data_IF_802615622686
#
_entry.id   IF_802615622686
#
_cell.length_a   1.000
_cell.length_b   1.000
_cell.length_c   1.000
_cell.angle_alpha   90.00
_cell.angle_beta   90.00
_cell.angle_gamma   90.00
#
_symmetry.space_group_name_H-M   'P 1'
#
loop_
_entity.id
_entity.type
_entity.pdbx_description
1 polymer ?
#
# COMPACT_ATOMS: atom_id res chain seq x y z
N UNK A 1 33.74 5.66 -22.99
CA UNK A 1 32.53 4.78 -22.90
C UNK A 1 31.93 4.96 -21.53
N UNK A 2 31.03 5.62 -21.46
CA UNK A 2 30.41 6.14 -20.40
C UNK A 2 29.12 5.66 -20.20
N UNK A 3 29.15 4.61 -19.35
CA UNK A 3 27.97 3.92 -19.24
C UNK A 3 27.30 4.38 -18.24
N UNK A 4 25.97 5.38 -18.70
CA UNK A 4 25.00 5.89 -17.48
C UNK A 4 24.48 4.45 -17.35
N UNK A 5 24.66 4.19 -15.97
CA UNK A 5 23.53 3.53 -14.65
C UNK A 5 22.37 4.16 -14.61
N UNK A 6 21.66 3.96 -15.46
CA UNK A 6 19.69 3.89 -15.09
C UNK A 6 20.16 3.60 -13.89
N UNK A 7 18.95 4.11 -12.94
CA UNK A 7 18.57 4.33 -11.94
C UNK A 7 17.39 2.82 -12.07
N UNK A 8 18.31 1.46 -11.47
CA UNK A 8 17.69 0.95 -11.52
C UNK A 8 16.45 0.68 -11.02
N UNK A 9 15.20 0.91 -11.37
CA UNK A 9 13.92 1.03 -10.81
C UNK A 9 13.71 -0.07 -10.26
N UNK A 10 13.93 -0.18 -9.04
CA UNK A 10 14.07 -1.75 -8.04
C UNK A 10 12.37 -1.36 -7.77
N UNK A 11 11.92 -2.61 -8.50
CA UNK A 11 10.38 -2.90 -8.94
C UNK A 11 10.16 -3.35 -7.27
N UNK A 12 9.06 -2.19 -6.86
CA UNK A 12 8.65 -2.71 -5.62
C UNK A 12 7.64 -4.17 -5.42
N UNK A 13 8.23 -5.13 -4.90
CA UNK A 13 7.09 -6.35 -4.88
C UNK A 13 5.75 -5.82 -3.56
N UNK A 14 5.00 -6.01 -4.67
CA UNK A 14 4.06 -5.46 -4.19
C UNK A 14 2.85 -6.43 -3.75
N UNK A 15 1.99 -6.54 -2.58
CA UNK A 15 1.74 -7.68 -1.70
C UNK A 15 0.76 -8.65 -3.10
N UNK A 16 0.11 -7.55 -3.94
CA UNK A 16 -0.78 -8.57 -5.08
C UNK A 16 0.41 -9.62 -5.94
N UNK A 17 1.60 -9.33 -5.86
CA UNK A 17 2.78 -10.10 -6.49
C UNK A 17 3.25 -11.42 -5.59
N UNK A 18 3.26 -11.13 -4.17
CA UNK A 18 3.31 -11.74 -2.87
C UNK A 18 1.86 -13.14 -3.06
N UNK A 19 0.84 -12.50 -3.34
CA UNK A 19 -0.58 -13.31 -3.29
C UNK A 19 -0.29 -14.00 -4.66
N UNK A 20 0.12 -13.60 -6.09
CA UNK A 20 0.16 -14.40 -7.05
C UNK A 20 1.12 -15.18 -6.89
N UNK A 21 2.10 -15.47 -6.48
CA UNK A 21 3.04 -16.40 -6.09
C UNK A 21 2.69 -17.73 -5.51
N UNK A 22 2.35 -17.04 -3.70
CA UNK A 22 2.36 -17.64 -3.05
C UNK A 22 0.75 -18.41 -2.16
N UNK A 23 -0.02 -17.51 -2.71
CA UNK A 23 -1.70 -17.36 -2.77
C UNK A 23 -1.96 -16.87 -1.59
N UNK A 24 -3.53 -16.49 -1.58
CA UNK A 24 -3.88 -15.69 -0.50
C UNK A 24 -3.88 -16.29 1.13
N UNK A 25 -4.07 -17.75 0.95
CA UNK A 25 -3.88 -18.06 2.39
C UNK A 25 -2.63 -18.65 2.74
N UNK A 26 -1.74 -18.38 2.00
CA UNK A 26 -0.23 -18.29 2.93
C UNK A 26 0.19 -17.13 3.52
N UNK A 27 -0.68 -16.07 2.61
CA UNK A 27 -0.54 -14.85 3.46
C UNK A 27 -1.16 -14.81 4.18
N UNK A 28 -2.24 -15.15 4.38
CA UNK A 28 -3.42 -15.01 5.84
C UNK A 28 -2.69 -15.84 7.10
N UNK A 29 -2.03 -16.79 7.02
CA UNK A 29 -0.96 -17.70 7.86
C UNK A 29 0.08 -16.39 8.17
N UNK A 30 0.56 -16.07 7.22
CA UNK A 30 1.75 -15.01 7.66
C UNK A 30 1.57 -14.09 8.60
N UNK A 31 0.17 -13.43 8.28
CA UNK A 31 -0.74 -12.11 9.11
C UNK A 31 -1.13 -12.85 10.48
N UNK A 32 -1.59 -14.28 10.75
CA UNK A 32 -1.67 -14.52 11.51
C UNK A 32 -0.35 -14.85 12.66
N UNK A 33 0.53 -14.93 12.06
CA UNK A 33 2.09 -15.55 12.53
C UNK A 33 2.16 -14.20 13.15
N UNK A 34 2.64 -13.05 12.56
CA UNK A 34 3.08 -12.16 12.88
C UNK A 34 1.82 -10.92 14.12
N UNK A 35 1.03 -11.36 13.89
CA UNK A 35 -0.31 -11.44 15.36
C UNK A 35 0.26 -11.92 16.23
N UNK A 36 0.61 -13.37 16.79
CA UNK A 36 0.79 -14.12 17.54
C UNK A 36 2.51 -13.48 18.31
N UNK A 37 3.19 -13.57 17.12
CA UNK A 37 4.49 -12.53 17.73
C UNK A 37 4.43 -11.08 17.84
N UNK A 38 3.37 -10.92 18.23
CA UNK A 38 3.33 -8.84 18.47
C UNK A 38 3.59 -7.93 17.41
N UNK A 39 3.72 -8.28 16.46
CA UNK A 39 4.25 -7.68 15.15
C UNK A 39 2.84 -6.89 14.33
N UNK A 40 1.70 -6.22 15.29
CA UNK A 40 0.51 -5.89 15.18
C UNK A 40 0.82 -4.70 13.99
N UNK A 41 1.90 -4.19 13.97
CA UNK A 41 2.08 -2.77 12.64
C UNK A 41 2.42 -3.84 11.24
N UNK A 42 2.85 -4.78 11.28
CA UNK A 42 3.27 -5.60 10.28
C UNK A 42 2.20 -5.74 9.59
N UNK A 43 1.20 -6.82 10.84
CA UNK A 43 0.51 -7.32 10.41
C UNK A 43 -0.87 -6.17 9.61
N UNK A 44 -1.07 -5.30 10.49
CA UNK A 44 -2.13 -4.22 9.72
C UNK A 44 -1.66 -3.48 8.79
N UNK A 45 -0.08 -3.50 8.43
CA UNK A 45 0.21 -2.85 7.16
C UNK A 45 -0.25 -3.92 5.99
N UNK A 46 -0.07 -5.18 5.72
CA UNK A 46 -0.50 -5.90 5.20
C UNK A 46 -1.93 -6.20 4.99
N UNK A 47 -2.52 -6.12 5.98
CA UNK A 47 -3.90 -6.54 6.03
C UNK A 47 -4.67 -5.06 4.83
N UNK A 48 -4.01 -3.92 5.45
CA UNK A 48 -4.51 -2.25 4.76
C UNK A 48 -3.94 -2.83 2.72
N UNK A 49 -3.05 -3.03 2.98
CA UNK A 49 -2.75 -3.75 1.22
C UNK A 49 -3.57 -4.57 0.51
N UNK A 50 -4.14 -5.38 1.09
CA UNK A 50 -5.00 -6.44 0.39
C UNK A 50 -6.10 -5.94 1.16
N UNK A 51 -6.67 -5.79 1.59
CA UNK A 51 -8.14 -4.60 1.82
C UNK A 51 -8.04 -3.28 0.22
N UNK A 52 -6.38 -3.07 -0.28
CA UNK A 52 -7.21 -1.85 -0.68
C UNK A 52 -6.82 -3.13 -2.24
N UNK A 53 -6.52 -3.85 -2.60
CA UNK A 53 -6.61 -4.40 -3.81
C UNK A 53 -8.55 -5.08 -3.87
N UNK A 54 -8.81 -5.42 -2.66
CA UNK A 54 -10.41 -5.85 -2.47
C UNK A 54 -11.17 -4.44 -3.25
N UNK A 55 -10.29 -3.13 -2.47
CA UNK A 55 -11.41 -1.91 -2.82
C UNK A 55 -10.95 -1.63 -4.48
N UNK A 56 -9.75 -2.00 -4.82
CA UNK A 56 -9.59 -1.78 -6.11
C UNK A 56 -10.82 -2.59 -6.91
N UNK A 57 -11.07 -4.02 -6.55
CA UNK A 57 -11.60 -3.97 -7.50
C UNK A 57 -13.01 -4.10 -7.54
N UNK A 58 -13.35 -3.32 -6.62
CA UNK A 58 -14.85 -2.38 -7.60
C UNK A 58 -14.38 -1.34 -7.69
N UNK A 59 -14.86 -0.93 -9.37
CA UNK A 59 -14.89 0.65 -9.74
C UNK A 59 -14.66 1.56 -9.41
N UNK A 60 -13.63 2.35 -8.43
CA UNK A 60 -13.50 3.09 -7.76
C UNK A 60 -14.27 4.53 -8.59
N UNK A 61 -15.40 4.99 -8.21
CA UNK A 61 -15.78 5.82 -8.75
C UNK A 61 -14.86 7.00 -8.04
N UNK A 62 -14.29 7.85 -9.20
CA UNK A 62 -12.77 8.47 -8.70
C UNK A 62 -13.40 9.60 -8.06
N UNK A 63 -13.59 9.98 -6.69
CA UNK A 63 -14.06 11.54 -6.31
C UNK A 63 -14.07 11.32 -5.05
N UNK A 64 -12.80 10.63 -3.89
CA UNK A 64 -12.33 10.82 -2.64
C UNK A 64 -10.98 11.25 -3.02
N UNK A 65 -10.20 12.01 -3.98
CA UNK A 65 -9.20 13.01 -3.41
C UNK A 65 -9.63 14.04 -2.54
N UNK A 66 -10.01 13.99 -0.90
CA UNK A 66 -10.07 15.54 -0.22
C UNK A 66 -8.85 16.03 -0.42
N UNK A 67 -8.57 16.92 -1.74
CA UNK A 67 -7.62 17.96 -0.94
C UNK A 67 -7.67 18.69 -0.22
N UNK A 68 -7.30 18.26 1.15
CA UNK A 68 -7.05 19.17 2.45
C UNK A 68 -6.46 20.54 1.40
N UNK A 69 -6.66 21.57 1.19
CA UNK A 69 -6.43 23.13 0.55
C UNK A 69 -6.52 23.32 1.50
N UNK A 70 -4.90 23.37 2.55
CA UNK A 70 -4.98 24.85 3.05
C UNK A 70 -4.54 25.96 2.29
N UNK A 71 -5.65 27.35 2.87
CA UNK A 71 -5.26 28.12 2.75
C UNK A 71 -6.73 29.25 3.12
N UNK A 72 -6.85 29.49 4.21
CA UNK A 72 -7.78 31.11 4.51
C UNK A 72 -7.08 31.75 5.72
N UNK A 73 -6.09 32.63 5.62
CA UNK A 73 -5.30 33.68 5.93
C UNK A 73 -6.56 34.73 6.41
N UNK A 74 -6.85 35.37 7.29
CA UNK A 74 -7.78 36.49 8.04
C UNK A 74 -6.78 37.55 7.57
N UNK A 75 -6.50 37.54 6.38
CA UNK A 75 -6.49 39.81 6.69
C UNK A 75 -7.65 40.47 6.77
N UNK A 76 -7.73 40.95 8.50
CA UNK A 76 -8.67 41.73 8.66
C UNK A 76 -8.12 43.11 9.18
N UNK A 77 -8.47 44.03 8.71
CA UNK A 77 -7.97 45.56 8.39
C UNK A 77 -7.48 46.12 9.31
#
# INVERSE_FOLDING_TARGET
MTEALEPATTSRIGITDVTREFGIEAVRGRIAHLHTSGQHYAARAIEQELSAIGACRHPATPGSRKVLRGKDAPQVA
#
